data_IF_597785410805
#
_entry.id   IF_597785410805
#
_cell.length_a   1.000
_cell.length_b   1.000
_cell.length_c   1.000
_cell.angle_alpha   90.00
_cell.angle_beta   90.00
_cell.angle_gamma   90.00
#
_symmetry.space_group_name_H-M   'P 1'
#
loop_
_entity.id
_entity.type
_entity.pdbx_description
1 polymer ?
#
# COMPACT_ATOMS: atom_id res chain seq x y z
N UNK A 1 8.67 13.56 1.26
CA UNK A 1 8.23 14.37 2.06
C UNK A 1 9.36 15.54 2.01
N UNK A 2 8.75 16.62 2.02
CA UNK A 2 9.79 18.19 2.30
C UNK A 2 10.19 17.89 0.67
N UNK A 3 9.69 18.01 -0.54
CA UNK A 3 10.16 18.66 -1.79
C UNK A 3 10.13 19.54 -2.20
N UNK A 4 10.98 20.69 -2.50
CA UNK A 4 10.97 22.07 -2.66
C UNK A 4 10.01 22.36 -4.08
N UNK A 5 10.44 21.25 -4.69
CA UNK A 5 9.20 21.44 -6.37
C UNK A 5 9.32 20.31 -6.87
N UNK A 6 8.50 19.98 -7.95
CA UNK A 6 8.01 18.89 -8.35
C UNK A 6 9.47 17.79 -9.34
N UNK A 7 10.55 18.09 -8.86
CA UNK A 7 11.87 17.71 -9.48
C UNK A 7 11.84 16.12 -9.35
N UNK A 8 11.29 15.70 -8.14
CA UNK A 8 11.29 14.09 -7.68
C UNK A 8 10.66 13.39 -8.51
N UNK A 9 9.58 13.83 -10.20
CA UNK A 9 9.08 13.38 -11.35
C UNK A 9 9.80 14.21 -12.07
N UNK A 10 11.41 12.86 -12.37
CA UNK A 10 12.06 12.87 -13.66
C UNK A 10 11.78 12.86 -14.78
N UNK A 11 12.22 13.67 -16.04
CA UNK A 11 11.13 14.06 -17.41
C UNK A 11 11.62 12.60 -18.12
N UNK A 12 12.56 12.09 -17.62
CA UNK A 12 13.03 10.71 -18.78
C UNK A 12 12.41 9.62 -17.82
N UNK A 13 11.26 9.56 -16.61
CA UNK A 13 10.47 8.38 -16.14
C UNK A 13 9.30 9.04 -16.47
N UNK A 14 8.57 9.73 -17.20
CA UNK A 14 7.12 10.27 -16.87
C UNK A 14 6.55 9.74 -18.06
N UNK A 15 4.92 8.66 -17.47
CA UNK A 15 4.41 8.23 -18.79
C UNK A 15 3.00 8.43 -18.25
N UNK A 16 2.58 9.26 -17.81
CA UNK A 16 1.03 9.98 -17.35
C UNK A 16 1.46 11.16 -16.83
N UNK A 17 -0.10 11.68 -16.51
CA UNK A 17 -0.33 12.53 -15.41
C UNK A 17 0.04 12.00 -13.89
N UNK A 18 0.89 13.06 -13.10
CA UNK A 18 1.41 12.84 -11.67
C UNK A 18 0.77 13.91 -10.74
N UNK A 19 -0.06 12.83 -10.20
CA UNK A 19 -0.18 14.05 -8.47
C UNK A 19 0.92 13.39 -7.17
N UNK A 20 1.64 14.46 -6.64
CA UNK A 20 2.25 13.84 -5.38
C UNK A 20 1.54 14.95 -4.43
N UNK A 21 1.48 14.08 -3.65
CA UNK A 21 1.54 14.89 -2.39
C UNK A 21 2.56 15.33 -1.41
N UNK A 22 2.90 16.40 -1.02
CA UNK A 22 4.29 16.51 -0.42
C UNK A 22 4.17 16.90 0.89
N UNK A 23 4.08 16.12 2.23
CA UNK A 23 4.36 16.42 3.24
C UNK A 23 5.23 16.86 3.79
N UNK A 24 5.06 18.57 4.41
CA UNK A 24 5.89 19.55 4.56
C UNK A 24 5.70 20.62 5.45
N UNK A 25 6.16 21.63 5.27
CA UNK A 25 5.45 22.69 6.75
C UNK A 25 5.03 24.06 6.26
N UNK A 26 4.53 23.89 4.78
CA UNK A 26 3.58 24.81 4.04
C UNK A 26 2.49 24.08 3.69
N UNK A 27 1.20 24.60 3.29
CA UNK A 27 0.41 24.43 2.14
C UNK A 27 0.42 25.12 1.45
N UNK A 28 0.29 24.52 0.16
CA UNK A 28 1.09 25.44 -1.34
C UNK A 28 0.66 24.24 -2.31
N UNK A 29 0.17 24.67 -3.51
CA UNK A 29 -0.27 23.91 -4.47
C UNK A 29 0.79 24.40 -5.83
N UNK A 30 1.33 23.88 -6.58
CA UNK A 30 1.86 23.66 -7.65
C UNK A 30 1.60 22.93 -8.94
N UNK A 31 1.30 23.18 -10.28
CA UNK A 31 1.23 22.54 -11.20
C UNK A 31 2.27 22.92 -12.83
N UNK A 32 2.70 22.13 -13.38
CA UNK A 32 3.42 22.26 -14.34
C UNK A 32 3.26 20.77 -15.53
N UNK A 33 3.26 21.58 -17.32
CA UNK A 33 3.75 20.64 -18.08
C UNK A 33 4.77 20.27 -18.12
N UNK A 34 5.01 18.39 -18.22
CA UNK A 34 6.55 17.98 -18.51
C UNK A 34 6.05 16.78 -19.36
N UNK A 35 6.67 17.07 -20.52
CA UNK A 35 6.85 15.84 -21.37
C UNK A 35 5.56 16.03 -22.06
N UNK A 36 4.57 16.99 -21.89
CA UNK A 36 3.07 16.89 -22.36
C UNK A 36 2.47 16.39 -21.36
N UNK A 37 2.73 15.45 -20.22
CA UNK A 37 2.13 14.83 -19.04
C UNK A 37 1.85 16.14 -17.80
N UNK A 38 0.34 16.16 -17.45
CA UNK A 38 0.48 17.32 -16.24
C UNK A 38 0.79 16.49 -14.66
N UNK A 39 1.95 17.29 -14.08
CA UNK A 39 2.30 17.15 -12.74
C UNK A 39 2.16 18.28 -11.62
N UNK A 40 1.37 17.74 -10.91
CA UNK A 40 0.58 18.63 -9.82
C UNK A 40 1.39 18.08 -8.47
N UNK A 41 1.54 18.95 -7.67
CA UNK A 41 2.05 18.91 -6.42
C UNK A 41 1.16 19.68 -5.37
N UNK A 42 0.44 19.06 -4.35
CA UNK A 42 -0.35 19.11 -3.48
C UNK A 42 1.14 19.26 -2.21
N UNK A 43 1.47 20.55 -1.30
CA UNK A 43 2.39 20.38 -0.46
C UNK A 43 1.04 20.49 1.11
N UNK A 44 0.92 19.99 2.02
CA UNK A 44 0.20 20.04 3.22
C UNK A 44 1.03 20.06 4.35
N UNK A 45 0.74 20.47 5.65
CA UNK A 45 1.25 20.07 6.59
C UNK A 45 0.72 19.18 7.57
N UNK A 46 -0.75 18.43 6.93
CA UNK A 46 -0.58 17.08 7.22
C UNK A 46 0.19 15.87 7.14
N UNK A 47 0.15 14.98 7.99
CA UNK A 47 0.84 13.68 8.33
C UNK A 47 0.46 12.84 8.19
N UNK A 48 1.33 11.73 7.62
CA UNK A 48 0.66 10.58 7.67
C UNK A 48 0.46 9.20 6.11
N UNK A 49 1.04 8.20 6.38
CA UNK A 49 0.84 7.90 4.61
C UNK A 49 -0.51 7.68 4.45
N UNK A 50 -1.32 7.01 4.98
CA UNK A 50 -2.92 6.84 4.78
C UNK A 50 -3.49 8.16 4.50
N UNK A 51 -3.06 9.34 5.18
CA UNK A 51 -3.48 10.51 5.31
C UNK A 51 -3.66 11.04 3.59
N UNK A 52 -2.17 10.99 3.22
CA UNK A 52 -1.62 11.34 1.93
C UNK A 52 -2.41 10.95 0.64
N UNK A 53 -2.24 9.67 0.93
CA UNK A 53 -2.72 8.36 -0.07
C UNK A 53 -4.37 8.96 -0.66
N UNK A 54 -5.34 9.28 0.73
CA UNK A 54 -6.31 9.69 1.15
C UNK A 54 -7.03 10.50 -0.14
N UNK A 55 -5.51 11.71 0.23
CA UNK A 55 -5.43 13.32 -0.66
C UNK A 55 -5.49 13.28 -1.71
N UNK A 56 -4.21 12.11 -2.17
CA UNK A 56 -4.04 11.91 -3.60
C UNK A 56 -5.21 11.62 -4.22
N UNK A 57 -6.07 10.17 -3.98
CA UNK A 57 -7.50 9.53 -4.19
C UNK A 57 -8.29 10.86 -4.63
N UNK A 58 -8.93 11.76 -3.23
CA UNK A 58 -9.76 12.69 -3.70
C UNK A 58 -9.37 13.96 -4.70
N UNK A 59 -7.89 14.29 -4.75
CA UNK A 59 -7.66 15.17 -5.81
C UNK A 59 -7.23 14.86 -7.34
N UNK A 60 -6.96 12.96 -7.56
CA UNK A 60 -6.63 12.99 -8.51
C UNK A 60 -8.04 13.00 -9.59
N UNK A 61 -7.45 13.24 -10.33
CA UNK A 61 -8.37 13.48 -11.96
C UNK A 61 -8.48 12.22 -13.05
N UNK A 62 -7.29 11.36 -12.80
CA UNK A 62 -7.29 10.08 -13.97
C UNK A 62 -8.83 9.34 -13.50
N UNK A 63 -9.02 8.09 -14.49
CA UNK A 63 -9.86 7.69 -14.57
C UNK A 63 -9.20 6.12 -13.74
N UNK A 64 -7.99 5.92 -14.14
CA UNK A 64 -7.07 5.10 -13.23
C UNK A 64 -6.29 5.34 -12.74
N UNK A 65 -6.45 5.39 -11.41
CA UNK A 65 -4.85 5.73 -10.15
C UNK A 65 -3.83 4.61 -10.48
N UNK A 66 -2.37 4.69 -10.09
CA UNK A 66 -1.63 3.90 -9.62
C UNK A 66 -1.47 4.70 -8.06
N UNK A 67 -0.81 3.80 -7.32
CA UNK A 67 -0.38 4.22 -6.09
C UNK A 67 1.14 4.09 -6.38
N UNK A 68 1.96 5.17 -6.18
CA UNK A 68 3.31 5.25 -5.52
C UNK A 68 3.94 5.87 -5.04
N UNK A 69 5.42 5.37 -3.97
CA UNK A 69 5.84 5.80 -2.99
C UNK A 69 7.16 6.85 -3.99
N UNK A 70 8.20 7.28 -2.70
CA UNK A 70 9.08 8.21 -3.86
C UNK A 70 9.83 7.21 -4.16
N UNK A 71 10.20 6.55 -3.43
CA UNK A 71 11.49 5.16 -3.84
C UNK A 71 11.24 4.19 -4.50
N UNK A 72 10.39 4.58 -5.09
CA UNK A 72 10.48 3.27 -6.60
C UNK A 72 10.21 4.06 -8.16
N UNK A 73 11.00 2.81 -8.90
CA UNK A 73 11.50 2.97 -10.08
C UNK A 73 10.25 2.47 -11.37
N UNK A 74 9.62 3.01 -11.50
CA UNK A 74 8.66 2.69 -13.09
C UNK A 74 9.32 1.99 -13.37
N UNK A 75 8.38 0.76 -14.13
CA UNK A 75 9.11 -0.21 -15.53
C UNK A 75 8.91 0.76 -17.17
N UNK A 76 9.82 0.93 -17.75
CA UNK A 76 9.07 1.11 -19.17
C UNK A 76 7.68 0.51 -19.79
N UNK A 77 6.95 1.39 -19.70
CA UNK A 77 5.59 1.07 -20.61
C UNK A 77 4.62 0.66 -19.66
N UNK A 78 4.92 1.40 -18.06
CA UNK A 78 4.13 1.00 -16.84
C UNK A 78 2.73 1.15 -17.32
N UNK A 79 2.90 2.78 -17.40
CA UNK A 79 1.05 3.27 -17.75
C UNK A 79 0.20 2.51 -18.89
N UNK A 80 1.08 1.90 -19.96
CA UNK A 80 0.66 1.27 -20.71
C UNK A 80 0.08 0.19 -20.58
N UNK A 81 0.83 -0.93 -20.05
CA UNK A 81 0.48 -2.40 -19.61
C UNK A 81 -0.60 -1.77 -18.61
N UNK A 82 -0.43 -1.09 -17.18
CA UNK A 82 -1.79 -0.78 -16.98
C UNK A 82 -3.32 -0.64 -17.48
N UNK A 83 -3.08 0.08 -18.84
CA UNK A 83 -4.05 0.43 -19.16
C UNK A 83 -4.85 -1.37 -19.89
N UNK A 84 -3.56 -1.64 -20.44
CA UNK A 84 -3.82 -2.83 -20.99
C UNK A 84 -4.86 -3.39 -20.24
N UNK A 85 -4.02 -3.57 -19.46
CA UNK A 85 -4.45 -5.04 -18.16
C UNK A 85 -6.49 -4.49 -17.70
N UNK A 86 -6.32 -3.47 -17.54
CA UNK A 86 -7.87 -3.00 -17.17
C UNK A 86 -8.69 -2.87 -18.46
N UNK A 87 -8.19 -2.88 -19.82
CA UNK A 87 -8.89 -3.19 -21.08
C UNK A 87 -9.18 -4.67 -21.45
N UNK A 88 -8.27 -5.68 -20.47
CA UNK A 88 -8.65 -7.03 -20.90
C UNK A 88 -9.35 -7.83 -19.84
N UNK A 89 -9.32 -7.06 -18.62
CA UNK A 89 -10.24 -7.68 -17.51
C UNK A 89 -11.51 -5.97 -16.82
N UNK A 90 -12.66 -5.83 -18.00
CA UNK A 90 -13.43 -4.63 -17.88
C UNK A 90 -14.05 -4.42 -16.83
N UNK A 91 -14.36 -6.22 -16.11
CA UNK A 91 -15.51 -5.50 -14.99
C UNK A 91 -14.10 -5.48 -13.63
N UNK A 92 -12.68 -5.68 -13.52
CA UNK A 92 -12.19 -4.98 -12.81
C UNK A 92 -12.29 -3.55 -12.21
N UNK A 93 -12.35 -4.06 -10.94
CA UNK A 93 -12.37 -2.33 -10.14
C UNK A 93 -11.17 -2.18 -9.66
N UNK A 94 -10.11 -2.61 -9.54
CA UNK A 94 -8.53 -2.57 -9.18
C UNK A 94 -7.87 -3.76 -9.54
N UNK A 95 -7.04 -3.70 -10.09
CA UNK A 95 -5.57 -4.54 -10.52
C UNK A 95 -4.28 -3.98 -9.95
N UNK A 96 -3.59 -5.70 -9.15
CA UNK A 96 -2.79 -5.99 -8.55
C UNK A 96 -1.34 -6.15 -9.51
N UNK A 97 -0.70 -5.96 -9.65
CA UNK A 97 0.71 -6.38 -10.41
C UNK A 97 1.99 -6.80 -9.65
N UNK A 98 3.01 -7.40 -10.25
CA UNK A 98 3.86 -7.96 -9.83
C UNK A 98 4.94 -6.80 -9.75
N UNK A 99 6.03 -7.07 -9.05
CA UNK A 99 7.17 -5.87 -8.92
C UNK A 99 8.38 -6.68 -8.97
N UNK A 100 9.42 -6.24 -9.30
CA UNK A 100 10.71 -6.69 -8.81
C UNK A 100 11.78 -6.03 -7.91
N UNK A 101 11.40 -7.14 -7.07
CA UNK A 101 12.20 -6.64 -5.51
C UNK A 101 12.54 -7.98 -4.47
N UNK A 102 14.32 -7.62 -5.07
CA UNK A 102 15.27 -8.81 -4.73
C UNK A 102 14.69 -10.08 -5.07
N UNK A 103 15.13 -11.11 -4.33
CA UNK A 103 13.99 -12.40 -5.31
C UNK A 103 13.07 -12.69 -4.89
N UNK A 104 11.98 -11.69 -4.61
CA UNK A 104 10.78 -12.07 -4.19
C UNK A 104 10.39 -12.79 -5.75
N UNK A 105 9.80 -14.12 -5.65
CA UNK A 105 8.64 -14.57 -6.38
C UNK A 105 7.31 -14.49 -6.52
N UNK A 106 6.21 -13.67 -7.49
CA UNK A 106 5.54 -13.53 -7.81
C UNK A 106 4.77 -14.73 -8.50
N UNK A 107 3.32 -15.25 -8.49
CA UNK A 107 2.48 -15.81 -9.35
C UNK A 107 2.72 -15.43 -10.84
N UNK A 108 2.97 -16.45 -11.86
CA UNK A 108 2.67 -16.26 -13.04
C UNK A 108 1.39 -16.16 -13.60
N UNK A 109 0.73 -16.12 -12.86
CA UNK A 109 -0.49 -17.09 -13.26
C UNK A 109 -2.02 -15.41 -12.99
N UNK A 110 -2.10 -14.72 -13.91
CA UNK A 110 -3.72 -14.11 -13.79
C UNK A 110 -5.05 -14.39 -12.71
N UNK A 111 -5.30 -14.10 -11.79
CA UNK A 111 -6.20 -14.72 -11.06
C UNK A 111 -7.32 -13.39 -10.19
N UNK A 112 -7.98 -14.09 -10.10
CA UNK A 112 -8.90 -12.90 -9.21
C UNK A 112 -8.56 -12.83 -7.92
N UNK A 113 -8.09 -11.91 -7.00
CA UNK A 113 -7.59 -11.30 -5.68
C UNK A 113 -9.17 -11.58 -4.90
N UNK A 114 -8.82 -12.76 -3.93
CA UNK A 114 -10.02 -12.65 -2.31
C UNK A 114 -8.89 -12.23 -1.50
N UNK A 115 -9.96 -12.39 -0.29
CA UNK A 115 -8.96 -11.87 1.01
C UNK A 115 -7.79 -12.71 1.63
N UNK A 116 -7.43 -13.61 1.26
CA UNK A 116 -6.28 -14.39 0.99
C UNK A 116 -5.20 -14.15 0.29
N UNK A 117 -4.87 -13.95 -1.09
CA UNK A 117 -4.30 -12.81 -1.95
C UNK A 117 -4.19 -11.63 -1.48
N UNK A 118 -5.35 -11.04 -1.35
CA UNK A 118 -4.79 -9.36 -0.75
C UNK A 118 -3.59 -9.05 0.49
N UNK A 119 -3.64 -10.51 1.64
CA UNK A 119 -2.58 -10.55 2.43
C UNK A 119 -1.23 -10.49 1.87
N UNK A 120 -1.01 -10.53 1.06
CA UNK A 120 0.47 -10.82 0.09
C UNK A 120 0.32 -9.52 -0.99
N UNK A 121 -0.01 -8.56 -1.10
CA UNK A 121 -0.37 -7.58 -1.07
C UNK A 121 0.43 -6.08 -0.99
N UNK A 122 0.90 -4.98 -1.63
CA UNK A 122 1.98 -3.84 -0.97
C UNK A 122 0.86 -3.25 -2.09
N UNK A 123 1.20 -1.91 -1.42
CA UNK A 123 0.48 -0.55 -2.05
C UNK A 123 1.16 -0.22 -3.53
N UNK A 124 2.14 -0.53 -3.54
CA UNK A 124 3.17 -0.19 -4.52
C UNK A 124 2.55 -1.22 -6.23
N UNK A 125 1.41 -2.13 -5.78
CA UNK A 125 0.94 -2.93 -7.30
C UNK A 125 -0.33 -3.19 -7.06
N UNK A 126 -0.85 -1.86 -6.12
CA UNK A 126 -2.34 -1.24 -6.58
C UNK A 126 -2.69 -0.20 -7.73
N UNK A 127 -3.56 -0.72 -8.99
CA UNK A 127 -3.90 0.45 -9.31
C UNK A 127 -5.82 0.63 -9.75
N UNK A 128 -6.39 1.58 -9.35
CA UNK A 128 -7.78 1.08 -9.92
C UNK A 128 -8.70 2.26 -10.12
N UNK A 129 -9.90 1.96 -10.33
CA UNK A 129 -10.99 2.33 -11.50
C UNK A 129 -10.96 3.64 -10.43
N UNK A 130 -10.79 4.89 -9.68
CA UNK A 130 -10.72 6.18 -9.05
C UNK A 130 -12.55 6.56 -9.05
N UNK A 131 -13.16 6.81 -10.11
CA UNK A 131 -14.91 6.66 -9.90
C UNK A 131 -15.62 5.38 -8.72
N UNK A 132 -15.08 3.84 -8.84
CA UNK A 132 -15.36 2.67 -8.35
C UNK A 132 -15.15 3.01 -6.54
N UNK A 133 -13.75 3.71 -6.20
CA UNK A 133 -13.63 4.15 -5.01
C UNK A 133 -14.51 5.18 -4.17
N UNK A 134 -14.12 6.05 -5.07
CA UNK A 134 -15.23 7.48 -4.56
C UNK A 134 -16.53 7.04 -4.50
N UNK A 135 -17.00 5.59 -4.99
CA UNK A 135 -18.50 5.67 -5.53
C UNK A 135 -18.65 5.33 -3.74
N UNK A 136 -17.96 4.34 -3.71
CA UNK A 136 -18.13 3.20 -2.55
C UNK A 136 -17.55 3.98 -1.36
N UNK A 137 -17.19 5.22 -1.34
CA UNK A 137 -16.86 6.21 -0.24
C UNK A 137 -15.49 5.35 0.03
N UNK A 138 -14.46 4.33 -0.15
CA UNK A 138 -13.20 3.84 0.07
C UNK A 138 -12.26 4.35 0.30
N UNK A 139 -11.46 4.36 1.68
CA UNK A 139 -9.82 5.34 1.55
C UNK A 139 -9.50 4.45 2.43
N UNK A 140 -8.10 4.69 2.90
CA UNK A 140 -6.87 3.86 3.54
C UNK A 140 -7.78 4.82 5.20
N UNK A 141 -7.13 3.55 5.90
CA UNK A 141 -7.52 3.89 7.51
C UNK A 141 -6.51 4.34 8.30
N UNK A 142 -6.59 6.04 8.69
CA UNK A 142 -5.73 6.79 8.98
C UNK A 142 -4.85 6.81 9.96
N UNK A 143 -5.73 5.75 10.23
CA UNK A 143 -4.99 4.96 11.84
C UNK A 143 -3.92 4.17 12.03
N UNK A 144 -3.60 3.85 10.65
CA UNK A 144 -2.63 2.98 9.94
C UNK A 144 -1.42 2.84 9.09
N UNK A 145 -0.39 2.27 9.55
CA UNK A 145 0.89 3.27 8.61
C UNK A 145 1.72 3.98 8.72
N UNK A 146 2.37 3.99 8.12
CA UNK A 146 3.45 5.30 8.17
C UNK A 146 3.07 6.80 8.87
N UNK A 147 3.70 7.01 10.30
CA UNK A 147 3.64 8.04 10.54
C UNK A 147 2.58 7.71 12.12
N UNK A 148 1.92 7.09 11.92
CA UNK A 148 0.85 6.95 12.75
C UNK A 148 1.17 6.52 13.96
N UNK A 149 2.41 5.83 14.56
CA UNK A 149 2.74 4.91 15.23
C UNK A 149 1.94 3.50 15.73
N UNK A 150 1.44 3.12 14.78
CA UNK A 150 0.67 1.87 14.89
C UNK A 150 1.19 1.32 13.93
N UNK A 151 0.57 -0.19 13.62
CA UNK A 151 1.34 -1.06 12.90
C UNK A 151 0.77 -0.64 11.49
N UNK A 152 1.24 -1.20 10.17
CA UNK A 152 1.28 -1.14 8.81
C UNK A 152 0.01 -2.17 8.67
N UNK A 153 -0.18 -2.17 7.26
CA UNK A 153 -1.07 -3.28 6.58
C UNK A 153 -2.39 -2.05 6.25
N UNK A 154 -2.18 -0.93 5.94
CA UNK A 154 -3.00 -0.20 5.75
C UNK A 154 -3.83 -0.15 4.15
N UNK A 155 -2.58 -0.85 3.13
CA UNK A 155 -3.14 -1.54 1.90
C UNK A 155 -3.74 -2.61 2.22
N UNK A 156 -3.59 -3.57 3.00
CA UNK A 156 -4.32 -4.80 3.05
C UNK A 156 -5.72 -4.61 3.54
N UNK A 157 -5.60 -3.76 4.78
CA UNK A 157 -6.87 -3.16 5.14
C UNK A 157 -7.72 -2.55 4.10
N UNK A 158 -6.93 -1.63 3.24
CA UNK A 158 -8.32 -1.07 1.66
C UNK A 158 -8.81 -2.09 1.19
N UNK A 159 -7.87 -3.36 0.76
CA UNK A 159 -8.28 -3.74 -0.38
C UNK A 159 -9.59 -4.75 0.35
N UNK A 160 -8.82 -5.54 1.83
CA UNK A 160 -10.71 -5.91 2.79
C UNK A 160 -11.64 -4.90 2.14
N UNK A 161 -11.56 -3.84 2.57
CA UNK A 161 -12.69 -2.70 2.31
C UNK A 161 -13.27 -2.62 1.04
N UNK A 162 -12.65 -2.85 -0.10
CA UNK A 162 -12.97 -2.94 -1.47
C UNK A 162 -13.60 -3.97 -1.43
N UNK A 163 -13.21 -5.19 -0.94
CA UNK A 163 -13.51 -6.96 -0.89
C UNK A 163 -15.29 -6.65 -0.29
N UNK A 164 -15.33 -6.21 0.36
CA UNK A 164 -16.61 -6.05 1.28
C UNK A 164 -17.42 -4.78 0.83
N UNK A 165 -16.93 -4.28 -0.19
CA UNK A 165 -18.09 -3.52 -0.71
C UNK A 165 -18.36 -4.45 -2.39
N UNK A 166 -17.72 -5.45 -2.55
CA UNK A 166 -18.41 -6.07 -3.29
C UNK A 166 -17.48 -5.94 -4.79
N UNK A 167 -16.42 -4.77 -4.50
CA UNK A 167 -15.05 -5.13 -5.54
C UNK A 167 -14.65 -5.87 -6.46
N UNK A 168 -14.29 -6.05 -7.68
CA UNK A 168 -13.67 -7.25 -8.40
C UNK A 168 -12.03 -6.50 -8.03
N UNK A 169 -11.17 -7.53 -8.00
CA UNK A 169 -10.14 -7.52 -7.47
C UNK A 169 -9.25 -8.03 -8.70
N UNK A 170 -8.60 -8.15 -9.63
CA UNK A 170 -7.46 -8.82 -10.21
C UNK A 170 -5.77 -8.95 -9.96
N UNK A 171 -5.02 -9.99 -10.33
CA UNK A 171 -3.84 -9.98 -10.00
C UNK A 171 -3.52 -10.00 -11.82
N UNK A 172 -2.99 -9.17 -11.96
CA UNK A 172 -1.56 -9.55 -13.59
C UNK A 172 -0.71 -9.92 -12.79
N UNK A 173 0.20 -10.07 -13.90
CA UNK A 173 1.73 -11.07 -13.78
C UNK A 173 2.90 -9.82 -14.50
N UNK A 174 2.27 -8.77 -14.52
CA UNK A 174 3.05 -7.76 -15.33
C UNK A 174 4.05 -6.91 -14.37
N UNK A 175 5.33 -7.03 -14.57
CA UNK A 175 6.08 -6.02 -13.37
C UNK A 175 6.01 -4.91 -13.46
N UNK A 176 5.33 -3.91 -12.91
CA UNK A 176 5.38 -2.59 -13.57
C UNK A 176 6.30 -1.23 -12.65
N UNK A 177 6.86 -2.06 -11.21
CA UNK A 177 7.99 -1.51 -10.70
C UNK A 177 8.85 -2.27 -10.42
N UNK A 178 10.27 -1.55 -9.81
CA UNK A 178 11.10 -1.71 -8.93
C UNK A 178 11.03 -1.00 -7.96
N UNK A 179 11.43 -1.82 -6.33
CA UNK A 179 12.37 -1.37 -5.23
C UNK A 179 13.70 -1.55 -5.51
N UNK A 180 14.52 -0.60 -5.55
CA UNK A 180 16.01 -0.40 -5.46
C UNK A 180 16.42 -1.24 -4.19
N UNK A 181 17.41 -1.55 -4.50
CA UNK A 181 18.47 -3.33 -3.53
C UNK A 181 18.94 -1.95 -2.64
N UNK A 182 18.37 -2.10 -1.05
CA UNK A 182 19.28 -1.48 -0.11
C UNK A 182 18.52 -0.59 0.87
N UNK A 183 17.31 0.07 -0.02
CA UNK A 183 15.84 0.21 0.66
C UNK A 183 15.54 -0.76 1.83
N UNK A 184 16.04 0.11 3.29
CA UNK A 184 16.10 -1.28 4.40
C UNK A 184 14.83 -0.44 4.78
N UNK A 185 13.53 -1.30 4.73
CA UNK A 185 12.05 -1.37 5.31
C UNK A 185 12.51 -0.55 7.00
N UNK A 186 11.94 1.20 6.57
CA UNK A 186 12.08 1.62 7.78
C UNK A 186 10.73 1.54 8.98
N UNK A 187 10.36 0.67 8.09
CA UNK A 187 8.81 -0.07 9.30
C UNK A 187 9.74 -1.42 10.38
N UNK A 188 10.58 -2.50 9.71
CA UNK A 188 11.21 -3.53 10.10
C UNK A 188 12.40 -3.15 11.05
N UNK A 189 11.97 -3.09 12.30
CA UNK A 189 12.96 -2.68 13.61
C UNK A 189 13.38 -3.98 13.92
N UNK A 190 13.45 -5.31 13.75
CA UNK A 190 12.99 -6.57 14.39
C UNK A 190 12.17 -7.11 14.76
N UNK A 191 12.18 -7.81 15.23
CA UNK A 191 10.90 -8.68 16.17
C UNK A 191 10.42 -8.16 17.60
N UNK A 192 10.66 -6.95 17.96
CA UNK A 192 10.36 -6.86 19.04
C UNK A 192 8.90 -6.62 19.80
N UNK A 193 8.93 -6.82 21.29
CA UNK A 193 7.37 -7.15 21.64
C UNK A 193 6.55 -5.75 21.23
N UNK A 194 6.72 -4.68 20.85
CA UNK A 194 6.08 -3.67 19.85
C UNK A 194 5.77 -4.18 18.40
N UNK A 195 6.91 -4.85 17.81
CA UNK A 195 6.69 -5.44 16.63
C UNK A 195 5.08 -6.31 16.60
N UNK A 196 5.19 -7.13 17.74
CA UNK A 196 4.26 -8.29 17.79
C UNK A 196 3.23 -7.61 18.40
N UNK A 197 2.55 -6.48 19.30
CA UNK A 197 1.56 -5.40 19.61
C UNK A 197 0.57 -5.02 18.59
N UNK A 198 1.74 -4.08 17.46
CA UNK A 198 1.48 -3.71 16.37
C UNK A 198 0.97 -4.73 15.22
N UNK A 199 1.23 -5.40 14.91
CA UNK A 199 0.42 -6.72 14.33
C UNK A 199 -0.53 -7.53 14.86
N UNK A 200 -0.52 -7.71 16.51
CA UNK A 200 -1.72 -8.07 16.82
C UNK A 200 -3.26 -6.82 16.68
N UNK A 201 -2.83 -5.36 17.15
CA UNK A 201 -3.70 -4.69 16.97
C UNK A 201 -3.84 -4.56 14.84
N UNK A 202 -3.03 -4.66 14.23
CA UNK A 202 -3.28 -4.37 12.78
C UNK A 202 -4.03 -5.79 12.38
N UNK A 203 -3.92 -6.89 12.77
CA UNK A 203 -4.97 -7.62 12.19
C UNK A 203 -6.03 -7.68 12.54
N UNK A 204 -6.51 -7.13 13.95
CA UNK A 204 -7.95 -6.71 14.52
C UNK A 204 -8.85 -5.61 13.37
N UNK A 205 -7.84 -4.66 12.72
CA UNK A 205 -8.24 -4.00 12.21
C UNK A 205 -8.40 -4.44 10.79
N UNK A 206 -8.12 -5.61 10.18
CA UNK A 206 -7.92 -5.89 8.68
C UNK A 206 -9.16 -7.00 9.50
N UNK A 207 -9.19 -7.91 10.07
CA UNK A 207 -9.82 -9.44 10.26
C UNK A 207 -10.90 -8.94 11.03
N UNK A 208 -10.99 -8.15 12.05
CA UNK A 208 -11.77 -8.57 13.30
C UNK A 208 -11.27 -9.11 14.22
N UNK A 209 -11.58 -8.78 15.61
CA UNK A 209 -10.90 -9.86 16.83
C UNK A 209 -10.84 -11.00 16.97
N UNK A 210 -12.06 -11.84 16.15
CA UNK A 210 -11.51 -13.13 16.69
C UNK A 210 -10.40 -13.74 15.47
N UNK A 211 -11.24 -13.16 13.75
CA UNK A 211 -9.74 -14.13 13.26
C UNK A 211 -8.32 -13.08 13.51
N UNK A 212 -8.18 -12.18 14.27
CA UNK A 212 -6.54 -12.25 14.29
C UNK A 212 -6.07 -12.65 15.60
N UNK A 213 -6.87 -13.09 16.55
CA UNK A 213 -6.65 -14.09 17.16
C UNK A 213 -6.21 -15.29 16.50
N UNK A 214 -7.16 -15.83 16.06
CA UNK A 214 -6.45 -17.00 14.75
C UNK A 214 -5.30 -17.23 14.50
N UNK A 215 -5.22 -15.65 13.99
CA UNK A 215 -4.36 -15.41 12.89
C UNK A 215 -3.06 -15.34 13.56
N UNK A 216 -2.81 -14.53 15.10
CA UNK A 216 -1.65 -14.57 15.88
C UNK A 216 -1.19 -15.84 16.33
N UNK A 217 -2.10 -17.07 16.99
CA UNK A 217 -1.75 -18.35 16.77
C UNK A 217 -0.68 -18.78 15.22
N UNK A 218 -1.94 -18.78 14.36
CA UNK A 218 -1.28 -19.29 13.08
C UNK A 218 0.63 -18.71 12.85
N UNK A 219 1.03 -16.87 12.60
CA UNK A 219 1.69 -16.61 12.94
C UNK A 219 2.91 -17.02 13.84
N UNK A 220 2.50 -17.16 15.29
CA UNK A 220 3.29 -17.46 15.96
C UNK A 220 3.77 -18.69 15.78
N UNK A 221 3.11 -19.88 15.39
CA UNK A 221 4.07 -21.51 14.88
C UNK A 221 4.83 -20.95 13.89
N UNK A 222 4.01 -20.66 12.89
CA UNK A 222 4.86 -20.73 11.15
C UNK A 222 5.69 -19.78 11.11
N UNK A 223 5.76 -18.98 11.91
CA UNK A 223 7.23 -17.85 11.89
C UNK A 223 8.12 -18.05 12.87
N UNK A 224 7.63 -18.84 13.72
CA UNK A 224 8.90 -18.94 14.82
C UNK A 224 10.45 -19.26 14.64
N UNK A 225 11.01 -20.11 13.64
CA UNK A 225 11.98 -19.99 13.26
C UNK A 225 12.74 -18.53 12.75
N UNK A 226 12.01 -17.33 12.29
CA UNK A 226 12.26 -16.36 11.72
C UNK A 226 12.85 -15.68 13.21
N UNK A 227 12.22 -15.65 14.26
CA UNK A 227 11.98 -14.28 15.49
C UNK A 227 12.63 -15.27 17.02
N UNK A 228 12.53 -16.63 16.97
CA UNK A 228 13.02 -17.28 17.70
C UNK A 228 14.05 -17.06 18.78
N UNK A 229 15.18 -16.39 18.15
CA UNK A 229 16.42 -15.48 18.91
C UNK A 229 16.11 -14.27 19.50
N UNK A 230 14.83 -13.48 18.82
CA UNK A 230 14.30 -12.23 19.52
C UNK A 230 13.32 -12.19 20.22
N UNK A 231 12.46 -13.10 20.16
CA UNK A 231 11.09 -13.49 21.41
C UNK A 231 11.06 -14.48 21.56
N UNK A 232 10.57 -14.91 22.34
CA UNK A 232 10.21 -15.94 22.81
C UNK A 232 8.60 -16.49 22.17
N UNK A 233 8.36 -17.43 22.02
CA UNK A 233 6.97 -18.72 21.34
C UNK A 233 5.86 -17.11 22.43
N UNK A 234 5.63 -17.62 23.67
CA UNK A 234 4.77 -17.14 24.48
C UNK A 234 4.91 -15.66 24.49
N UNK A 235 5.59 -14.63 24.49
CA UNK A 235 6.16 -13.63 24.50
C UNK A 235 5.08 -13.21 23.12
N UNK A 236 5.61 -13.78 22.13
CA UNK A 236 5.17 -13.48 20.33
C UNK A 236 3.79 -13.43 20.49
N UNK A 237 2.82 -14.58 21.39
CA UNK A 237 1.82 -14.61 21.27
C UNK A 237 1.01 -13.57 22.02
N UNK A 238 1.73 -13.60 23.41
CA UNK A 238 0.69 -12.61 24.43
C UNK A 238 0.97 -10.99 23.68
N UNK A 239 1.61 -10.74 23.30
CA UNK A 239 1.91 -9.47 22.43
C UNK A 239 0.56 -8.77 21.14
N UNK A 240 0.69 -10.17 20.78
CA UNK A 240 -0.14 -9.73 19.44
C UNK A 240 -1.96 -10.06 19.92
N UNK A 241 -1.70 -11.11 21.29
CA UNK A 241 -3.36 -10.86 21.34
C UNK A 241 -3.44 -9.28 22.49
N UNK A 242 -2.33 -9.28 23.12
CA UNK A 242 -2.67 -7.56 23.99
C UNK A 242 -2.83 -6.26 22.43
N UNK A 243 -2.23 -6.37 21.54
CA UNK A 243 -2.55 -5.75 20.35
C UNK A 243 -3.91 -5.42 19.90
N UNK A 244 -4.08 -7.26 19.83
CA UNK A 244 -5.65 -7.11 19.40
C UNK A 244 -6.92 -6.55 20.20
N UNK A 245 -6.67 -6.57 21.26
CA UNK A 245 -7.41 -6.19 22.34
C UNK A 245 -7.58 -4.45 22.82
N UNK A 246 -6.10 -4.22 22.47
CA UNK A 246 -6.31 -2.64 22.76
C UNK A 246 -7.36 -1.85 22.03
N UNK A 247 -7.81 -0.88 23.11
CA UNK A 247 -8.56 0.31 22.72
C UNK A 247 -8.26 1.18 22.61
N UNK A 248 -7.41 1.64 21.07
CA UNK A 248 -7.49 2.60 20.54
C UNK A 248 -8.75 3.60 19.81
#
# INVERSE_FOLDING_TARGET
>A
MYQNDISIVTEDKLQCDVLVINQCNKDDYSESMVNGYRVRMISTRERGLSVSRNMAINNSQADICLICDDDEVLMPDCAKNILQAFERHPKADIITFALRYGEKKFANIEKEVKYVEAMKTSSLQIAFRRKKIQKHRLSFNIKMGSGTGNGGGEEIKFLFDCLKAGLVIWYVPIIIASIQDGSKSQWFKGFTRQYFFNKGWSNKMILGKFWACIYAAYFTITHYNKYKNDCSFWLSFLYQIKGTFQRK
#
